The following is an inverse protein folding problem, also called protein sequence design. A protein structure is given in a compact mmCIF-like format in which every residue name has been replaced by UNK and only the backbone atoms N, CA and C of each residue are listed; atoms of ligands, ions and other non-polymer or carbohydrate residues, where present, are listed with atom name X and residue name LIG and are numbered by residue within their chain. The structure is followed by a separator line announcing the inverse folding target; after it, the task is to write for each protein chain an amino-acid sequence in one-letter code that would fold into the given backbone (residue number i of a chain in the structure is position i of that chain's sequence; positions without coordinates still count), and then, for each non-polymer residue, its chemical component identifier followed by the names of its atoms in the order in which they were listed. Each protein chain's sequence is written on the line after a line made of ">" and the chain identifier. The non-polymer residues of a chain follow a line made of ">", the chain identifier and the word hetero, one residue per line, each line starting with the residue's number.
data_IF_700924404344
#
_entry.id   IF_700924404344
#
_cell.length_a   1.000
_cell.length_b   1.000
_cell.length_c   1.000
_cell.angle_alpha   90.00
_cell.angle_beta   90.00
_cell.angle_gamma   90.00
#
_symmetry.space_group_name_H-M   'P 1'
#
loop_
_entity.id
_entity.type
_entity.pdbx_description
1 polymer ?
#
# COMPACT_ATOMS: atom_id res chain seq x y z
N UNK A 1 11.73 1.01 -12.69
CA UNK A 1 11.87 0.06 -11.20
C UNK A 1 12.73 -0.33 -10.72
N UNK A 2 13.60 -0.17 -9.67
CA UNK A 2 14.93 -0.82 -9.23
C UNK A 2 14.30 -1.50 -7.72
N UNK A 3 15.49 -3.09 -7.96
CA UNK A 3 14.90 -3.84 -7.08
C UNK A 3 15.99 -4.04 -6.03
N UNK A 4 15.50 -4.83 -4.91
CA UNK A 4 16.74 -5.37 -3.84
C UNK A 4 17.10 -6.74 -4.39
N UNK A 5 17.84 -7.45 -3.64
CA UNK A 5 18.64 -8.91 -3.81
C UNK A 5 17.35 -9.71 -3.42
N UNK A 6 16.46 -9.10 -2.80
CA UNK A 6 15.13 -9.89 -2.13
C UNK A 6 13.80 -10.19 -3.59
N UNK A 7 14.22 -8.91 -4.54
CA UNK A 7 13.49 -9.11 -5.40
C UNK A 7 12.26 -8.08 -4.86
N UNK A 8 12.59 -7.10 -4.54
CA UNK A 8 11.50 -6.18 -3.48
C UNK A 8 11.57 -4.91 -4.45
N UNK A 9 10.86 -3.86 -4.94
CA UNK A 9 11.21 -3.44 -5.63
C UNK A 9 11.74 -1.85 -4.64
N UNK A 10 12.59 -1.45 -4.47
CA UNK A 10 13.74 -0.25 -3.36
C UNK A 10 13.20 1.09 -4.10
N UNK A 11 13.07 1.57 -5.57
CA UNK A 11 12.96 2.57 -6.25
C UNK A 11 11.87 2.75 -6.96
N UNK A 12 11.38 3.63 -7.63
CA UNK A 12 10.60 4.08 -8.74
C UNK A 12 10.70 5.51 -9.51
N UNK A 13 10.54 5.08 -10.23
CA UNK A 13 10.77 6.58 -11.58
C UNK A 13 9.54 6.93 -11.76
N UNK A 14 8.97 8.29 -11.23
CA UNK A 14 7.51 8.69 -11.40
C UNK A 14 7.85 9.84 -12.30
N UNK A 15 7.57 9.68 -13.51
CA UNK A 15 7.56 10.93 -14.48
C UNK A 15 8.68 12.07 -14.55
N UNK A 16 10.46 11.36 -13.78
CA UNK A 16 11.05 12.18 -13.64
C UNK A 16 11.62 11.94 -12.07
N UNK A 17 10.28 12.09 -11.39
CA UNK A 17 10.23 12.02 -9.69
C UNK A 17 11.19 10.52 -8.88
N UNK A 18 12.21 10.20 -8.06
CA UNK A 18 12.53 9.03 -7.91
C UNK A 18 12.00 9.00 -6.81
N UNK A 19 11.08 7.78 -6.40
CA UNK A 19 10.39 7.70 -5.24
C UNK A 19 11.04 6.39 -4.94
N UNK A 20 11.72 6.32 -3.87
CA UNK A 20 11.90 5.10 -2.91
C UNK A 20 11.05 4.26 -1.66
N UNK A 21 11.35 3.09 -1.55
CA UNK A 21 10.42 2.28 -0.86
C UNK A 21 11.51 1.78 0.21
N UNK A 22 10.73 2.21 1.58
CA UNK A 22 12.04 1.73 2.42
C UNK A 22 10.82 0.45 3.36
N UNK A 23 11.71 -0.71 3.43
CA UNK A 23 10.80 -2.07 4.11
C UNK A 23 11.52 -1.87 5.31
N UNK A 24 10.81 -2.51 6.14
CA UNK A 24 11.17 -3.03 7.68
C UNK A 24 11.78 -4.16 7.61
N UNK A 25 11.96 -4.58 9.35
CA UNK A 25 12.70 -5.69 9.91
C UNK A 25 12.08 -6.98 9.50
N UNK A 26 10.57 -6.89 9.43
CA UNK A 26 9.20 -7.73 9.41
C UNK A 26 8.86 -7.59 7.69
N UNK A 27 9.72 -7.25 7.18
CA UNK A 27 9.76 -7.10 5.21
C UNK A 27 8.36 -6.40 5.11
N UNK A 28 7.59 -5.58 5.72
CA UNK A 28 6.66 -4.90 5.74
C UNK A 28 6.88 -3.41 4.92
N UNK A 29 6.15 -2.86 4.20
CA UNK A 29 6.66 -1.57 3.43
C UNK A 29 6.28 -0.48 4.62
N UNK A 30 7.46 0.26 5.30
CA UNK A 30 6.95 1.22 6.45
C UNK A 30 6.92 2.64 5.91
N UNK A 31 7.58 2.52 4.73
CA UNK A 31 7.72 4.84 3.92
C UNK A 31 8.01 4.38 2.37
N UNK A 32 7.47 5.41 1.79
CA UNK A 32 8.06 5.85 0.45
C UNK A 32 8.28 7.51 0.72
N UNK A 33 9.93 7.57 0.61
CA UNK A 33 10.86 8.57 0.69
C UNK A 33 11.05 9.24 -0.92
N UNK A 34 11.57 10.51 -1.16
CA UNK A 34 12.22 10.85 -2.27
C UNK A 34 13.48 11.50 -1.31
N UNK A 35 14.97 10.99 -2.12
CA UNK A 35 16.14 10.71 -1.74
C UNK A 35 15.76 11.07 -0.10
N UNK A 36 16.11 11.97 1.13
CA UNK A 36 16.08 12.03 2.41
C UNK A 36 14.92 12.38 2.82
N UNK A 37 13.87 12.83 2.16
CA UNK A 37 12.59 13.50 2.42
C UNK A 37 11.73 12.64 2.72
N UNK A 38 10.54 12.21 3.81
CA UNK A 38 10.16 11.36 3.87
C UNK A 38 8.56 11.92 3.11
N UNK A 39 8.04 10.88 2.37
CA UNK A 39 6.73 11.35 1.47
C UNK A 39 5.42 10.88 1.98
N UNK A 40 5.60 9.15 2.39
CA UNK A 40 4.92 9.12 3.08
C UNK A 40 5.19 8.02 3.97
N UNK A 41 4.59 7.90 5.56
CA UNK A 41 5.08 6.27 5.94
C UNK A 41 3.14 6.19 6.22
N UNK A 42 4.02 4.43 6.72
CA UNK A 42 3.03 3.62 7.66
C UNK A 42 2.88 3.11 8.25
N UNK A 43 2.61 3.63 9.73
CA UNK A 43 2.80 3.14 11.40
C UNK A 43 1.89 2.28 11.60
N UNK A 44 2.05 0.69 12.07
CA UNK A 44 1.16 0.04 12.82
C UNK A 44 0.81 0.41 13.86
N UNK A 45 -0.54 0.54 14.51
CA UNK A 45 -0.73 0.71 15.97
C UNK A 45 -1.52 -0.75 16.73
N UNK A 46 -1.64 -0.75 17.60
CA UNK A 46 -2.93 -1.83 18.18
C UNK A 46 -3.95 -2.10 17.57
N UNK A 47 -4.36 -3.15 17.67
CA UNK A 47 -5.34 -3.52 16.54
C UNK A 47 -5.32 -3.48 15.21
N UNK A 48 -4.30 -3.69 14.64
CA UNK A 48 -4.17 -3.71 13.22
C UNK A 48 -4.70 -2.23 12.71
N UNK A 49 -4.73 -1.24 12.88
CA UNK A 49 -4.66 0.18 12.63
C UNK A 49 -3.59 0.86 12.44
N UNK A 50 -3.63 1.28 11.12
CA UNK A 50 -2.36 2.36 10.39
C UNK A 50 -2.48 3.67 10.94
N UNK A 51 -1.03 4.49 11.56
CA UNK A 51 -1.11 5.70 11.48
C UNK A 51 -0.44 6.23 9.82
N UNK A 52 -1.31 7.15 9.41
CA UNK A 52 -0.05 7.36 8.29
C UNK A 52 -0.01 8.68 7.87
N UNK A 53 1.34 8.91 8.02
CA UNK A 53 2.06 10.22 8.17
C UNK A 53 2.35 10.42 6.58
N UNK A 54 2.50 12.23 5.97
CA UNK A 54 2.52 12.91 4.76
C UNK A 54 3.82 13.56 5.35
N UNK A 55 4.47 14.29 3.61
CA UNK A 55 4.50 15.54 3.87
C UNK A 55 4.21 16.52 3.51
N UNK A 56 3.86 17.13 4.42
CA UNK A 56 3.00 18.44 3.87
C UNK A 56 3.62 20.12 3.19
N UNK A 57 4.29 19.69 2.29
CA UNK A 57 5.77 20.75 2.14
C UNK A 57 6.51 21.30 3.15
N UNK A 58 6.38 21.44 3.94
CA UNK A 58 7.44 21.85 5.33
C UNK A 58 7.46 20.55 6.31
N UNK A 59 6.59 20.11 6.52
CA UNK A 59 6.80 18.60 7.99
C UNK A 59 6.37 17.92 7.46
N UNK A 60 6.76 16.96 8.16
CA UNK A 60 5.84 15.07 8.70
C UNK A 60 4.92 15.69 9.37
N UNK A 61 3.34 15.22 8.92
CA UNK A 61 2.29 15.27 9.62
C UNK A 61 1.09 14.25 9.45
N UNK A 62 0.60 14.00 10.78
CA UNK A 62 -0.47 13.23 10.84
C UNK A 62 -1.11 13.16 9.83
N UNK A 63 -1.57 12.41 8.73
CA UNK A 63 -2.88 12.70 7.89
C UNK A 63 -3.92 11.83 7.99
N UNK A 64 -3.86 10.62 8.55
CA UNK A 64 -4.86 9.95 8.57
C UNK A 64 -4.40 8.73 9.17
N UNK A 65 -5.52 8.13 10.50
CA UNK A 65 -5.88 6.59 10.52
C UNK A 65 -6.51 5.70 9.83
N UNK A 66 -5.93 4.27 9.51
CA UNK A 66 -7.05 3.46 8.78
C UNK A 66 -7.15 2.99 9.75
N UNK A 67 -8.98 1.96 9.19
CA UNK A 67 -9.54 1.40 10.24
C UNK A 67 -9.75 0.18 9.27
N UNK A 68 -8.89 -1.37 10.01
CA UNK A 68 -9.03 -2.37 9.35
C UNK A 68 -9.94 -2.98 9.38
N UNK A 69 -10.80 -4.00 8.79
CA UNK A 69 -11.30 -4.58 8.09
C UNK A 69 -10.81 -5.94 8.87
N UNK A 70 -11.59 -7.05 8.90
CA UNK A 70 -11.14 -8.51 9.23
C UNK A 70 -9.76 -9.14 8.58
N UNK A 71 -9.74 -8.54 7.28
CA UNK A 71 -8.91 -8.82 6.32
C UNK A 71 -7.70 -7.77 6.46
N UNK A 72 -7.64 -7.04 7.06
CA UNK A 72 -6.62 -5.87 7.27
C UNK A 72 -6.95 -4.84 5.87
N UNK A 73 -7.73 -4.72 5.29
CA UNK A 73 -8.29 -3.92 4.54
C UNK A 73 -8.83 -2.35 4.83
N UNK A 74 -7.96 -1.48 4.53
CA UNK A 74 -8.66 -0.33 4.52
C UNK A 74 -10.44 0.14 4.10
N UNK A 75 -11.03 0.20 4.84
CA UNK A 75 -12.58 0.63 4.10
C UNK A 75 -12.65 1.76 5.09
N UNK A 76 -12.53 2.28 5.55
CA UNK A 76 -12.65 3.59 6.86
C UNK A 76 -11.09 4.05 6.86
N UNK A 77 -10.82 5.54 6.76
CA UNK A 77 -9.52 6.15 7.19
C UNK A 77 -9.94 7.73 7.86
N UNK A 78 -9.80 7.94 9.06
CA UNK A 78 -10.55 8.83 9.31
C UNK A 78 -8.54 10.02 9.60
N UNK A 79 -9.18 11.18 9.80
CA UNK A 79 -8.37 12.10 10.41
C UNK A 79 -8.19 12.43 11.56
N UNK A 80 -7.27 13.37 12.26
CA UNK A 80 -6.96 13.24 13.65
C UNK A 80 -7.77 14.26 14.56
N UNK A 81 -9.08 14.78 13.65
CA UNK A 81 -9.46 15.95 13.77
C UNK A 81 -11.07 14.99 13.90
N UNK A 82 -10.85 13.33 13.66
CA UNK A 82 -12.03 12.75 13.79
C UNK A 82 -12.99 12.83 12.94
N UNK A 83 -12.41 13.35 11.33
CA UNK A 83 -13.36 13.46 10.49
C UNK A 83 -12.72 12.45 9.12
N UNK A 84 -13.71 12.35 8.53
CA UNK A 84 -13.82 10.97 7.36
C UNK A 84 -12.30 11.47 6.62
N UNK A 85 -11.25 10.76 6.29
CA UNK A 85 -10.58 11.40 5.50
C UNK A 85 -10.74 9.59 3.76
N UNK A 86 -11.04 9.10 3.91
CA UNK A 86 -11.44 8.01 3.09
C UNK A 86 -12.34 7.24 3.44
N UNK A 87 -13.32 6.85 2.62
CA UNK A 87 -14.47 5.36 2.54
C UNK A 87 -13.98 4.89 1.62
N UNK A 88 -14.13 3.54 2.09
CA UNK A 88 -13.85 2.64 -0.04
C UNK A 88 -14.79 1.62 0.69
N UNK A 89 -15.43 0.40 -0.58
CA UNK A 89 -15.69 -0.71 -0.26
C UNK A 89 -15.38 -1.28 -1.29
N UNK A 90 -14.57 -2.64 -1.40
CA UNK A 90 -14.67 -3.54 -2.15
C UNK A 90 -14.72 -4.92 -2.15
N UNK A 91 -14.58 -5.31 -3.94
CA UNK A 91 -15.49 -6.69 -4.03
C UNK A 91 -14.62 -7.86 -3.41
N UNK A 92 -15.12 -8.99 -3.78
CA UNK A 92 -13.90 -10.20 -2.50
C UNK A 92 -12.40 -10.14 -3.04
N UNK A 93 -12.37 -9.72 -4.56
CA UNK A 93 -11.04 -9.83 -5.06
C UNK A 93 -10.15 -8.05 -4.88
N UNK A 94 -10.62 -7.39 -4.07
CA UNK A 94 -10.21 -5.93 -4.33
C UNK A 94 -10.04 -5.40 -5.01
N UNK A 95 -11.26 -5.29 -5.66
CA UNK A 95 -11.56 -4.37 -6.49
C UNK A 95 -12.28 -3.12 -6.01
N UNK A 96 -12.17 -1.88 -6.29
CA UNK A 96 -12.35 -0.39 -5.72
C UNK A 96 -14.01 -0.34 -6.25
N UNK A 97 -15.52 -0.64 -5.92
CA UNK A 97 -16.43 -0.28 -6.49
C UNK A 97 -17.59 1.07 -5.99
N UNK A 98 -16.82 1.36 -4.54
CA UNK A 98 -17.40 2.56 -4.25
C UNK A 98 -16.22 3.17 -3.42
N UNK A 99 -16.11 4.37 -4.04
CA UNK A 99 -15.25 5.27 -2.61
C UNK A 99 -15.96 6.90 -2.25
N UNK A 100 -14.94 7.68 -1.47
CA UNK A 100 -15.64 8.37 -1.11
C UNK A 100 -14.38 9.34 -0.26
N UNK A 101 -14.12 10.96 -0.27
CA UNK A 101 -13.06 11.22 0.10
C UNK A 101 -11.59 11.45 -0.45
N UNK A 102 -10.22 11.44 0.02
CA UNK A 102 -9.32 11.16 -0.44
C UNK A 102 -8.73 9.73 -1.03
N UNK A 103 -8.40 9.61 -2.18
CA UNK A 103 -7.80 8.21 -2.46
C UNK A 103 -6.95 7.57 -1.87
N UNK A 104 -7.53 6.53 -0.75
CA UNK A 104 -6.06 5.85 0.14
C UNK A 104 -6.10 4.39 -0.05
N UNK A 105 -6.22 3.66 -1.17
CA UNK A 105 -6.98 2.05 -1.45
C UNK A 105 -5.88 1.35 -0.36
N UNK A 106 -5.95 0.80 0.17
CA UNK A 106 -5.36 -0.50 0.78
C UNK A 106 -6.57 -1.90 1.18
N UNK A 107 -5.96 -2.95 0.73
CA UNK A 107 -6.59 -4.31 0.13
C UNK A 107 -5.48 -5.63 0.90
N UNK A 108 -5.70 -6.17 2.38
CA UNK A 108 -5.16 -6.93 3.14
C UNK A 108 -3.88 -6.41 3.19
N UNK A 109 -3.89 -5.23 3.67
CA UNK A 109 -2.62 -4.56 4.27
C UNK A 109 -1.92 -4.33 3.17
N UNK A 110 -2.09 -4.20 1.84
CA UNK A 110 -1.67 -4.05 0.82
C UNK A 110 -1.74 -2.20 0.08
N UNK A 111 -1.02 -1.83 0.08
CA UNK A 111 -1.14 -0.20 -0.49
C UNK A 111 -1.03 -0.15 -2.70
N UNK A 112 -1.35 0.30 -3.04
CA UNK A 112 -1.70 0.46 -4.29
C UNK A 112 -0.77 1.83 -4.44
N UNK A 113 0.83 1.80 -4.55
CA UNK A 113 1.72 2.79 -4.29
C UNK A 113 2.62 2.86 -5.60
N UNK A 114 2.68 1.41 -5.91
CA UNK A 114 3.95 1.16 -6.56
C UNK A 114 3.14 1.30 -8.17
N UNK A 115 2.05 0.86 -8.55
CA UNK A 115 1.95 1.04 -10.06
C UNK A 115 0.19 1.56 -9.82
N UNK A 116 -0.15 3.33 -9.65
CA UNK A 116 -0.49 4.16 -8.78
C UNK A 116 -1.49 5.21 -10.29
N UNK A 117 -0.66 4.58 -11.14
CA UNK A 117 -1.55 5.03 -12.80
C UNK A 117 -1.47 4.38 -13.72
N UNK A 118 -2.53 4.42 -14.50
CA UNK A 118 -2.75 3.64 -15.75
C UNK A 118 -3.91 3.31 -15.35
N UNK A 119 -5.18 2.04 -16.10
CA UNK A 119 -6.33 1.97 -16.30
C UNK A 119 -6.04 0.62 -14.91
N UNK A 120 -5.34 0.29 -14.46
CA UNK A 120 -5.03 -1.06 -13.63
C UNK A 120 -4.50 -0.46 -12.27
N UNK A 121 -4.60 -0.43 -11.19
CA UNK A 121 -3.63 -0.26 -10.22
C UNK A 121 -3.49 -1.56 -9.70
N UNK A 122 -2.24 -1.94 -9.31
CA UNK A 122 -2.10 -3.20 -8.41
C UNK A 122 -1.90 -2.95 -7.14
N UNK A 123 -2.14 -3.94 -6.33
CA UNK A 123 -1.68 -4.02 -5.41
C UNK A 123 -0.04 -4.85 -4.78
N UNK A 124 0.32 -3.79 -4.14
CA UNK A 124 1.75 -4.31 -3.71
C UNK A 124 2.08 -5.23 -3.15
N UNK A 125 2.21 -6.50 -3.50
CA UNK A 125 2.15 -7.43 -2.21
C UNK A 125 4.02 -7.83 -2.95
N UNK A 126 4.63 -8.38 -1.46
CA UNK A 126 5.93 -8.30 -1.80
C UNK A 126 6.31 -9.59 -3.39
N UNK A 127 5.62 -10.50 -3.51
CA UNK A 127 6.00 -11.24 -4.85
C UNK A 127 4.28 -11.90 -5.03
N UNK A 128 3.99 -12.20 -5.72
CA UNK A 128 3.81 -11.22 -7.25
C UNK A 128 2.61 -9.93 -7.17
N UNK A 129 2.81 -9.16 -7.79
CA UNK A 129 1.70 -8.06 -7.97
C UNK A 129 0.14 -9.00 -8.53
N UNK A 130 -0.89 -8.38 -7.58
CA UNK A 130 -2.09 -8.52 -7.22
C UNK A 130 -2.61 -8.04 -8.29
N UNK A 131 -3.42 -8.15 -9.20
CA UNK A 131 -4.32 -7.30 -10.45
C UNK A 131 -5.98 -7.78 -9.40
N UNK A 132 -6.58 -6.77 -8.94
CA UNK A 132 -7.60 -6.48 -8.44
C UNK A 132 -9.04 -7.16 -9.36
N UNK A 133 -8.90 -6.49 -10.47
CA UNK A 133 -9.80 -6.53 -11.12
C UNK A 133 -9.50 -8.22 -12.03
N UNK A 134 -9.25 -8.68 -12.03
CA UNK A 134 -9.10 -9.97 -13.04
C UNK A 134 -8.78 -11.27 -11.70
N UNK A 135 -8.91 -10.76 -10.44
CA UNK A 135 -8.80 -11.61 -9.47
C UNK A 135 -7.49 -12.26 -9.12
N UNK A 136 -6.56 -12.03 -9.87
CA UNK A 136 -5.25 -13.13 -10.16
C UNK A 136 -3.73 -12.14 -9.69
N UNK A 137 -2.94 -12.79 -9.38
CA UNK A 137 -1.38 -12.43 -9.61
C UNK A 137 -1.34 -12.63 -11.51
N UNK A 138 0.01 -11.37 -11.47
CA UNK A 138 0.36 -11.45 -12.63
C UNK A 138 0.91 -11.87 -12.82
N UNK A 139 2.01 -13.02 -12.08
CA UNK A 139 2.65 -14.09 -12.55
C UNK A 139 1.99 -15.39 -11.52
N UNK A 140 3.04 -16.92 -11.94
CA UNK A 140 3.20 -18.01 -11.03
C UNK A 140 3.30 -17.56 -9.70
N UNK A 141 3.46 -18.20 -8.74
CA UNK A 141 4.05 -18.17 -7.67
C UNK A 141 5.74 -18.55 -7.39
N UNK A 142 6.60 -17.86 -7.34
CA UNK A 142 7.78 -18.50 -7.31
C UNK A 142 8.13 -19.60 -6.46
N UNK A 143 7.57 -19.81 -5.29
CA UNK A 143 7.61 -21.22 -4.70
C UNK A 143 7.38 -22.46 -5.35
N UNK A 144 6.60 -22.06 -6.27
CA UNK A 144 6.01 -23.62 -7.21
C UNK A 144 4.88 -24.14 -6.37
N UNK A 145 5.29 -25.70 -7.03
CA UNK A 145 4.74 -26.62 -5.74
C UNK A 145 5.17 -26.85 -4.74
N UNK A 146 6.61 -26.56 -4.60
CA UNK A 146 7.45 -26.44 -3.38
C UNK A 146 6.80 -25.60 -1.90
N UNK A 147 5.91 -24.61 -1.89
CA UNK A 147 4.87 -24.21 -1.06
C UNK A 147 3.79 -25.37 -0.73
N UNK A 148 3.58 -26.03 -1.08
CA UNK A 148 2.02 -26.87 -0.60
C UNK A 148 3.23 -28.15 0.35
N UNK A 149 2.38 -27.90 1.51
CA UNK A 149 2.44 -28.82 2.58
C UNK A 149 1.06 -29.96 2.61
N UNK A 150 1.57 -31.03 2.64
CA UNK A 150 0.28 -32.20 2.60
C UNK A 150 0.09 -32.61 4.21
#
# INVERSE_FOLDING_TARGET
>A
MTYDALGRVVEQNRSGSYTQIVYGPDESKLALMNGHTLSKAFVPLSGGATAVYIWNGSSTVLSSYRHPDWLGSSRFASTPSRTKYYDGAYAPYGENYAESGTTDRNFTGQNQDTVSTGPYRLYDFLLPEYHPTWGRWLRPDPAGLAAVDF
#
